data_IF_626387186366
#
_entry.id   IF_626387186366
#
_cell.length_a   1.000
_cell.length_b   1.000
_cell.length_c   1.000
_cell.angle_alpha   90.00
_cell.angle_beta   90.00
_cell.angle_gamma   90.00
#
_symmetry.space_group_name_H-M   'P 1'
#
loop_
_entity.id
_entity.type
_entity.pdbx_description
1 polymer ?
#
# COMPACT_ATOMS: atom_id res chain seq x y z
N UNK A 1 -17.57 -5.04 -35.25
CA UNK A 1 -16.80 -3.32 -34.99
C UNK A 1 -15.93 -3.52 -34.02
N UNK A 2 -14.65 -4.06 -34.12
CA UNK A 2 -13.47 -4.55 -32.66
C UNK A 2 -12.96 -3.15 -32.13
N UNK A 3 -12.84 -2.51 -31.42
CA UNK A 3 -12.33 -1.97 -30.85
C UNK A 3 -11.56 -2.26 -30.01
N UNK A 4 -10.37 -2.63 -30.56
CA UNK A 4 -8.70 -2.53 -29.88
C UNK A 4 -8.54 -1.59 -29.09
N UNK A 5 -8.77 -1.24 -28.03
CA UNK A 5 -7.79 -0.31 -27.10
C UNK A 5 -6.45 -1.19 -27.42
N UNK A 6 -5.55 -0.53 -28.08
CA UNK A 6 -4.30 -0.70 -27.35
C UNK A 6 -3.41 0.02 -27.56
N UNK A 7 -3.12 -0.37 -26.18
CA UNK A 7 -1.68 0.54 -24.93
C UNK A 7 -0.76 1.01 -26.12
N UNK A 8 -1.26 1.87 -25.88
CA UNK A 8 0.49 3.02 -26.87
C UNK A 8 1.50 2.57 -26.53
N UNK A 9 2.69 1.93 -26.38
CA UNK A 9 3.69 1.71 -26.38
C UNK A 9 3.93 2.96 -27.33
N UNK A 10 4.68 4.04 -26.82
CA UNK A 10 5.20 5.00 -27.65
C UNK A 10 6.02 5.84 -26.89
N UNK A 11 7.19 6.55 -27.38
CA UNK A 11 7.85 7.64 -26.89
C UNK A 11 7.76 8.60 -26.53
N UNK A 12 6.62 9.08 -25.31
CA UNK A 12 6.37 10.22 -25.07
C UNK A 12 7.14 10.33 -23.61
N UNK A 13 7.33 11.73 -24.02
CA UNK A 13 8.40 12.46 -23.22
C UNK A 13 8.02 12.48 -21.97
N UNK A 14 8.51 12.02 -21.01
CA UNK A 14 8.17 11.98 -19.44
C UNK A 14 7.81 13.84 -19.41
N UNK A 15 6.94 13.84 -18.87
CA UNK A 15 5.79 14.71 -17.99
C UNK A 15 7.35 15.03 -17.20
N UNK A 16 6.96 16.42 -16.83
CA UNK A 16 7.84 17.33 -15.95
C UNK A 16 7.25 18.23 -14.97
N UNK A 17 7.57 18.02 -13.51
CA UNK A 17 7.07 18.48 -12.86
C UNK A 17 7.94 19.20 -11.94
N UNK A 18 7.83 20.87 -12.27
CA UNK A 18 9.37 21.65 -12.28
C UNK A 18 8.74 22.57 -11.45
N UNK A 19 9.64 23.60 -10.58
CA UNK A 19 9.22 24.98 -9.96
C UNK A 19 7.91 24.99 -9.47
N UNK A 20 7.30 23.41 -8.63
CA UNK A 20 5.47 23.83 -8.16
C UNK A 20 6.25 24.21 -6.78
N UNK A 21 5.11 24.56 -6.16
CA UNK A 21 4.93 24.72 -4.41
C UNK A 21 3.77 23.74 -4.30
N UNK A 22 3.87 22.48 -3.35
CA UNK A 22 3.01 21.70 -2.57
C UNK A 22 2.77 21.97 -1.65
N UNK A 23 1.23 22.82 -1.18
CA UNK A 23 1.19 23.10 0.37
C UNK A 23 0.13 21.91 0.88
N UNK A 24 0.46 21.47 1.34
CA UNK A 24 -0.71 20.35 1.71
C UNK A 24 -1.58 20.66 3.72
N UNK A 25 -2.83 20.54 3.23
CA UNK A 25 -3.43 20.37 5.02
C UNK A 25 -3.95 20.03 5.14
N UNK A 26 -3.87 18.03 4.37
CA UNK A 26 -4.10 16.65 4.92
C UNK A 26 -3.89 16.08 3.78
N UNK A 27 -4.02 14.69 3.91
CA UNK A 27 -3.78 13.36 2.65
C UNK A 27 -2.23 13.43 2.58
N UNK A 28 -2.27 12.57 1.39
CA UNK A 28 -0.74 11.96 0.93
C UNK A 28 -0.62 12.67 -0.51
N UNK A 29 0.31 13.52 -0.93
CA UNK A 29 0.70 13.97 -2.22
C UNK A 29 1.27 12.81 -3.37
N UNK A 30 1.38 11.43 -2.60
CA UNK A 30 2.68 10.73 -3.75
C UNK A 30 1.67 9.41 -3.39
N UNK A 31 0.80 8.75 -4.22
CA UNK A 31 -0.11 7.70 -3.48
C UNK A 31 0.55 6.84 -5.35
N UNK A 32 0.99 5.46 -4.57
CA UNK A 32 0.39 4.81 -5.62
C UNK A 32 -0.55 4.25 -6.66
N UNK A 33 -0.57 3.91 -7.78
CA UNK A 33 -1.44 3.90 -8.61
C UNK A 33 -1.72 2.32 -9.43
N UNK A 34 -2.59 1.44 -8.49
CA UNK A 34 -2.71 -0.08 -9.05
C UNK A 34 -1.13 -0.59 -8.07
N UNK A 35 -0.58 0.22 -6.96
CA UNK A 35 0.70 -0.54 -6.49
C UNK A 35 1.75 0.02 -6.99
N UNK A 36 1.86 0.93 -8.43
CA UNK A 36 3.19 1.00 -8.72
C UNK A 36 3.03 2.73 -8.60
N UNK A 37 4.34 2.63 -8.02
CA UNK A 37 5.05 4.32 -7.98
C UNK A 37 5.13 4.84 -9.48
N UNK A 38 4.90 6.13 -9.26
CA UNK A 38 5.44 7.11 -10.91
C UNK A 38 7.28 7.33 -10.97
N UNK A 39 7.21 6.32 -11.86
CA UNK A 39 8.97 6.17 -12.51
C UNK A 39 9.33 6.51 -13.82
N UNK A 40 8.57 7.51 -14.63
CA UNK A 40 8.60 7.93 -15.58
C UNK A 40 8.59 9.38 -15.50
N UNK A 41 7.63 10.44 -14.84
CA UNK A 41 7.80 11.39 -14.47
C UNK A 41 9.11 12.06 -14.16
N UNK A 42 9.38 13.18 -14.51
CA UNK A 42 10.77 14.10 -14.27
C UNK A 42 10.57 15.17 -13.17
N UNK A 43 10.70 14.97 -11.71
CA UNK A 43 10.60 15.89 -10.93
C UNK A 43 11.94 16.86 -10.27
N UNK A 44 11.85 18.52 -10.59
CA UNK A 44 12.90 19.17 -9.86
C UNK A 44 12.61 20.09 -9.22
N UNK A 45 13.58 20.57 -8.66
CA UNK A 45 13.30 22.04 -8.33
C UNK A 45 11.87 22.20 -7.35
N UNK A 46 11.40 21.39 -7.01
CA UNK A 46 9.72 21.94 -5.81
C UNK A 46 10.06 21.97 -4.65
N UNK A 47 9.23 22.37 -4.02
CA UNK A 47 9.09 22.80 -3.15
C UNK A 47 8.15 22.30 -1.74
N UNK A 48 7.95 21.84 -0.92
CA UNK A 48 7.07 21.28 0.11
C UNK A 48 6.92 21.16 1.04
N UNK A 49 5.35 21.38 1.62
CA UNK A 49 5.52 21.55 2.64
C UNK A 49 4.03 21.20 3.31
N UNK A 50 3.88 20.68 4.12
CA UNK A 50 2.61 20.51 4.97
C UNK A 50 2.51 20.97 6.18
N UNK A 51 0.83 21.10 6.56
CA UNK A 51 0.46 22.24 7.70
C UNK A 51 -0.05 21.25 9.18
N UNK A 52 -0.39 20.19 8.86
CA UNK A 52 -0.90 19.01 9.58
C UNK A 52 0.45 18.61 10.57
N UNK A 53 1.35 18.92 10.60
CA UNK A 53 2.68 18.34 11.22
C UNK A 53 3.11 16.65 11.25
N UNK A 54 2.37 16.05 10.61
CA UNK A 54 2.43 14.86 10.14
C UNK A 54 3.42 14.75 8.79
N UNK A 55 4.23 13.37 8.90
CA UNK A 55 5.68 13.11 8.38
C UNK A 55 5.25 13.59 6.54
N UNK A 56 6.25 14.14 5.98
CA UNK A 56 5.50 14.44 4.53
C UNK A 56 6.77 13.07 3.84
N UNK A 57 5.98 12.36 3.21
CA UNK A 57 6.21 10.81 2.76
C UNK A 57 6.26 10.93 0.97
N UNK A 58 7.08 10.25 0.70
CA UNK A 58 6.96 10.23 -1.34
C UNK A 58 7.19 8.30 -1.59
N UNK A 59 5.77 8.29 -1.75
CA UNK A 59 5.64 6.74 -2.24
C UNK A 59 5.91 5.64 -0.54
N UNK A 60 5.48 6.54 0.76
CA UNK A 60 5.68 6.07 1.69
C UNK A 60 7.40 5.65 2.21
N UNK A 61 8.18 6.51 1.78
CA UNK A 61 9.40 6.74 2.04
C UNK A 61 10.13 8.56 2.25
N UNK A 62 10.91 8.92 3.22
CA UNK A 62 11.17 10.22 3.16
C UNK A 62 11.71 10.58 2.02
N UNK A 63 11.90 11.99 2.33
CA UNK A 63 12.20 13.03 1.13
C UNK A 63 14.03 12.80 0.94
N UNK A 64 14.60 12.78 1.68
CA UNK A 64 16.25 12.30 1.60
C UNK A 64 16.15 10.92 0.62
N UNK A 65 15.32 9.53 1.05
CA UNK A 65 15.76 8.81 0.52
C UNK A 65 14.97 8.74 -1.28
N UNK A 66 13.72 9.91 -1.01
CA UNK A 66 13.68 10.25 -2.92
C UNK A 66 14.61 10.91 -3.24
N UNK A 67 15.26 11.62 -3.02
CA UNK A 67 16.06 12.52 -3.31
C UNK A 67 17.64 11.46 -3.89
N UNK A 68 17.82 11.16 -2.94
CA UNK A 68 18.94 9.73 -3.12
C UNK A 68 18.94 8.45 -4.27
N UNK A 69 17.32 8.71 -4.78
CA UNK A 69 16.57 7.97 -5.68
C UNK A 69 17.18 8.45 -7.12
N UNK A 70 17.78 9.69 -6.80
CA UNK A 70 17.95 11.09 -8.48
C UNK A 70 16.62 11.82 -8.76
N UNK A 71 15.79 11.33 -7.85
CA UNK A 71 14.58 12.37 -8.29
C UNK A 71 14.42 13.69 -6.95
N UNK A 72 14.10 14.62 -8.24
CA UNK A 72 14.20 16.44 -7.25
C UNK A 72 15.25 16.70 -6.76
N UNK A 73 16.06 16.36 -7.06
CA UNK A 73 17.58 16.56 -6.39
C UNK A 73 17.71 17.95 -6.09
N UNK A 74 16.70 18.85 -6.58
CA UNK A 74 17.40 20.26 -5.96
C UNK A 74 16.14 21.11 -5.11
N UNK A 75 15.35 20.04 -4.89
CA UNK A 75 14.06 20.53 -4.02
C UNK A 75 14.30 20.46 -2.80
N UNK A 76 13.09 20.81 -2.19
CA UNK A 76 13.20 21.25 -0.61
C UNK A 76 12.17 21.43 0.25
N UNK A 77 12.13 20.44 1.36
CA UNK A 77 10.86 20.20 2.29
C UNK A 77 10.79 21.77 3.31
N UNK A 78 10.03 22.86 2.81
CA UNK A 78 10.08 24.10 3.84
C UNK A 78 8.73 24.45 3.67
N UNK A 79 8.59 25.50 5.14
CA UNK A 79 7.67 26.38 4.73
C UNK A 79 7.95 27.71 3.97
N UNK A 80 6.90 27.75 2.35
CA UNK A 80 7.08 28.38 1.59
C UNK A 80 6.75 29.90 2.01
N UNK A 81 6.33 30.42 3.26
CA UNK A 81 6.57 31.56 3.37
C UNK A 81 5.77 32.23 2.68
N UNK A 82 4.22 32.33 2.61
CA UNK A 82 2.80 32.57 1.75
C UNK A 82 2.85 33.91 2.73
N UNK A 83 1.77 35.23 2.37
CA UNK A 83 1.33 35.89 3.10
C UNK A 83 0.29 35.98 4.12
N UNK A 84 -0.34 35.38 3.73
CA UNK A 84 -1.52 34.81 4.34
C UNK A 84 -2.56 33.52 3.36
N UNK A 85 -1.99 32.27 3.69
CA UNK A 85 -3.01 31.28 2.88
C UNK A 85 -4.14 30.83 3.23
N UNK A 86 -4.20 31.26 4.38
CA UNK A 86 -5.86 31.02 5.15
C UNK A 86 -7.03 31.84 4.33
N UNK A 87 -6.21 32.90 3.89
CA UNK A 87 -7.00 33.59 3.77
C UNK A 87 -7.41 33.62 1.55
N UNK A 88 -5.99 32.48 0.98
CA UNK A 88 -6.07 32.31 -0.45
C UNK A 88 -5.00 33.16 -0.68
N UNK A 89 -3.98 34.07 0.11
CA UNK A 89 -3.05 34.82 -0.21
C UNK A 89 -1.89 34.37 -0.39
N UNK A 90 -0.87 33.61 -1.91
CA UNK A 90 -0.47 32.63 -2.04
C UNK A 90 0.96 33.18 -2.65
N UNK A 91 0.82 34.56 -2.00
CA UNK A 91 2.11 35.68 -2.58
C UNK A 91 3.26 35.22 -1.44
N UNK A 92 4.37 34.99 -2.30
CA UNK A 92 5.47 34.77 -1.66
C UNK A 92 6.05 35.90 -0.24
N UNK A 93 6.71 35.77 0.49
CA UNK A 93 7.51 36.60 1.12
C UNK A 93 9.02 37.19 0.52
N UNK A 94 9.92 38.20 0.70
CA UNK A 94 10.85 38.04 0.20
C UNK A 94 11.53 37.50 0.28
N UNK A 95 11.43 36.85 2.07
CA UNK A 95 12.81 35.73 2.29
C UNK A 95 11.93 34.29 1.81
N UNK A 96 11.05 33.65 1.33
CA UNK A 96 10.27 32.89 1.07
C UNK A 96 11.72 31.12 0.82
N UNK A 97 11.70 30.57 0.88
CA UNK A 97 13.01 29.41 0.14
C UNK A 97 12.23 29.33 -1.19
N UNK A 98 11.87 29.11 -1.39
CA UNK A 98 10.71 29.39 -2.44
C UNK A 98 11.77 29.69 -4.40
N UNK A 99 12.11 31.05 -3.52
CA UNK A 99 13.02 31.68 -4.52
C UNK A 99 14.66 30.97 -4.76
N UNK A 100 15.05 30.34 -3.87
CA UNK A 100 16.22 29.41 -4.33
C UNK A 100 16.05 28.55 -4.72
N UNK A 101 14.70 28.00 -5.76
CA UNK A 101 14.27 26.97 -6.62
C UNK A 101 13.74 27.97 -7.62
N UNK A 102 14.26 29.29 -8.04
CA UNK A 102 13.68 30.08 -8.96
C UNK A 102 12.08 29.87 -9.25
N UNK A 103 11.27 30.18 -7.95
CA UNK A 103 9.51 29.64 -8.24
C UNK A 103 9.62 31.15 -7.55
N UNK A 104 8.86 32.07 -8.26
CA UNK A 104 7.74 33.13 -8.03
C UNK A 104 6.36 33.57 -7.82
N UNK A 105 6.21 34.57 -7.25
CA UNK A 105 4.86 34.79 -7.08
C UNK A 105 4.12 34.53 -8.52
N UNK A 106 2.98 33.68 -8.34
CA UNK A 106 1.80 34.23 -9.71
C UNK A 106 0.78 35.43 -10.05
N UNK A 107 0.98 36.21 -10.82
CA UNK A 107 0.27 37.41 -10.39
C UNK A 107 -1.38 36.84 -10.82
N UNK A 108 -2.08 36.67 -9.85
CA UNK A 108 -3.46 35.97 -9.97
C UNK A 108 -4.28 36.85 -10.44
N UNK A 109 -4.13 38.02 -10.39
CA UNK A 109 -5.36 39.22 -11.42
C UNK A 109 -5.57 38.82 -13.00
N UNK A 110 -4.35 37.94 -13.76
CA UNK A 110 -4.02 37.29 -14.60
C UNK A 110 -4.81 35.97 -14.74
N UNK A 111 -4.80 35.39 -14.15
CA UNK A 111 -5.79 34.40 -14.27
C UNK A 111 -7.76 33.93 -14.53
N UNK A 112 -7.48 32.75 -15.03
CA UNK A 112 -9.06 33.39 -15.48
C UNK A 112 -9.27 33.34 -16.50
N UNK A 113 -11.08 33.99 -17.00
CA UNK A 113 -11.56 35.02 -18.17
C UNK A 113 -11.47 36.00 -17.72
N UNK A 114 -10.29 36.29 -18.46
CA UNK A 114 -9.88 38.18 -18.57
C UNK A 114 -10.82 38.97 -19.68
N UNK A 115 -11.16 37.86 -20.76
CA UNK A 115 -11.36 38.48 -22.06
C UNK A 115 -12.72 37.10 -22.64
N UNK A 116 -13.52 37.27 -23.19
CA UNK A 116 -14.00 38.96 -23.18
C UNK A 116 -15.10 39.38 -22.17
N UNK A 117 -14.84 41.09 -21.94
CA UNK A 117 -15.55 41.37 -20.56
C UNK A 117 -16.51 40.90 -20.08
N UNK A 118 -17.73 40.78 -21.10
CA UNK A 118 -18.75 39.75 -20.74
C UNK A 118 -18.92 39.03 -20.07
N UNK A 119 -17.89 37.88 -20.38
CA UNK A 119 -17.65 36.73 -19.85
C UNK A 119 -16.83 36.44 -18.31
N UNK A 120 -15.99 37.54 -18.36
CA UNK A 120 -14.98 38.16 -17.01
C UNK A 120 -15.80 38.88 -15.92
N UNK A 121 -17.23 39.41 -16.34
CA UNK A 121 -18.70 39.80 -15.78
C UNK A 121 -18.98 38.85 -15.23
N UNK A 122 -19.56 38.05 -15.96
CA UNK A 122 -20.33 36.66 -15.51
C UNK A 122 -19.79 35.99 -14.79
N UNK A 123 -18.25 35.59 -14.59
CA UNK A 123 -17.73 34.59 -13.91
C UNK A 123 -17.30 35.42 -13.03
N UNK A 124 -17.20 36.78 -12.18
CA UNK A 124 -17.07 37.59 -11.36
C UNK A 124 -18.63 37.44 -10.24
N UNK A 125 -19.62 37.13 -10.95
CA UNK A 125 -21.16 37.35 -10.13
C UNK A 125 -20.85 35.72 -9.36
N UNK A 126 -19.98 34.73 -9.88
CA UNK A 126 -20.50 33.37 -9.27
C UNK A 126 -19.81 33.09 -7.88
N UNK A 127 -20.35 33.27 -6.78
CA UNK A 127 -19.60 32.45 -5.69
C UNK A 127 -19.99 31.38 -4.64
N UNK A 128 -19.59 30.62 -4.67
CA UNK A 128 -19.05 29.77 -4.62
C UNK A 128 -19.07 28.96 -2.92
N UNK A 129 -19.53 28.32 -2.42
CA UNK A 129 -19.46 28.06 -0.71
C UNK A 129 -18.11 27.56 -0.66
N UNK A 130 -17.12 27.57 0.28
CA UNK A 130 -15.86 26.98 0.99
C UNK A 130 -15.78 25.85 0.76
N UNK A 131 -14.82 25.19 -0.27
CA UNK A 131 -14.77 23.78 -0.49
C UNK A 131 -14.48 23.47 0.98
N UNK A 132 -15.17 22.09 1.46
CA UNK A 132 -14.73 21.47 3.21
C UNK A 132 -14.22 20.32 2.27
N UNK A 133 -12.88 20.10 2.85
CA UNK A 133 -12.56 18.78 2.51
C UNK A 133 -13.05 17.66 3.88
N UNK A 134 -12.85 16.40 3.38
CA UNK A 134 -13.46 15.64 4.29
C UNK A 134 -12.55 15.15 4.90
N UNK A 135 -12.69 15.16 6.51
CA UNK A 135 -11.81 14.38 7.31
C UNK A 135 -10.69 13.35 6.78
N UNK A 136 -9.15 13.11 6.87
CA UNK A 136 -8.66 11.64 6.26
C UNK A 136 -9.58 10.62 7.12
N UNK A 137 -9.61 9.67 7.10
CA UNK A 137 -9.82 8.40 7.79
C UNK A 137 -8.74 7.85 8.15
N UNK A 138 -9.33 7.55 9.49
CA UNK A 138 -7.99 7.19 10.37
C UNK A 138 -7.60 5.57 9.71
N UNK A 139 -6.65 5.39 9.86
CA UNK A 139 -5.89 3.50 9.04
C UNK A 139 -6.94 3.27 10.20
N UNK A 140 -7.11 1.78 9.07
CA UNK A 140 -7.83 1.01 9.98
C UNK A 140 -6.94 0.23 11.47
N UNK A 141 -7.76 -0.08 12.13
CA UNK A 141 -7.44 -0.24 13.58
C UNK A 141 -6.60 -1.91 13.64
N UNK A 142 -5.37 -2.34 14.36
CA UNK A 142 -5.13 -3.62 14.24
C UNK A 142 -6.17 -3.83 15.18
N UNK A 143 -6.51 -5.50 13.68
CA UNK A 143 -6.89 -6.48 14.66
C UNK A 143 -6.49 -7.98 14.69
N UNK A 144 -7.12 -8.26 16.07
CA UNK A 144 -6.84 -10.09 16.44
C UNK A 144 -7.83 -10.48 15.49
N UNK A 145 -7.36 -11.50 14.88
CA UNK A 145 -8.06 -12.89 14.41
C UNK A 145 -8.19 -13.84 15.47
N UNK A 146 -9.41 -14.66 15.77
CA UNK A 146 -9.05 -16.11 16.13
C UNK A 146 -10.39 -17.19 15.58
N UNK A 147 -9.81 -17.53 14.90
CA UNK A 147 -10.59 -18.50 13.86
C UNK A 147 -10.25 -20.10 14.44
N UNK A 148 -11.40 -20.53 14.56
CA UNK A 148 -11.19 -21.78 15.41
C UNK A 148 -12.11 -23.11 14.36
N UNK A 149 -13.07 -21.93 13.29
CA UNK A 149 -13.80 -22.44 12.58
C UNK A 149 -15.15 -23.38 12.47
N UNK A 150 -15.53 -23.33 13.67
CA UNK A 150 -16.42 -24.24 14.69
C UNK A 150 -17.67 -23.89 13.90
N UNK A 151 -18.08 -22.08 13.40
CA UNK A 151 -18.71 -21.27 13.30
C UNK A 151 -19.22 -21.15 11.85
N UNK A 152 -17.88 -21.26 10.97
CA UNK A 152 -17.98 -21.20 9.64
C UNK A 152 -18.60 -22.53 8.89
N UNK A 153 -19.36 -22.26 8.08
CA UNK A 153 -19.78 -23.26 7.26
C UNK A 153 -19.32 -24.30 6.78
N UNK A 154 -19.85 -25.22 6.38
CA UNK A 154 -18.53 -26.77 5.82
C UNK A 154 -18.60 -26.47 4.20
N UNK A 155 -17.39 -26.53 3.60
CA UNK A 155 -17.36 -25.96 2.43
C UNK A 155 -17.44 -24.54 2.11
N UNK A 156 -17.34 -23.58 2.97
CA UNK A 156 -17.35 -22.12 3.30
C UNK A 156 -15.43 -21.61 3.42
N UNK A 157 -14.98 -20.48 2.34
CA UNK A 157 -13.64 -20.06 2.88
C UNK A 157 -13.68 -19.46 4.30
N UNK A 158 -12.92 -19.34 4.69
CA UNK A 158 -12.49 -18.70 6.52
C UNK A 158 -13.22 -17.23 6.78
N UNK A 159 -13.83 -16.98 7.66
CA UNK A 159 -14.16 -15.67 7.72
C UNK A 159 -13.14 -14.87 7.87
N UNK A 160 -13.18 -13.66 6.89
CA UNK A 160 -12.41 -12.18 7.46
C UNK A 160 -10.79 -12.60 6.47
N UNK A 161 -10.51 -14.12 5.69
CA UNK A 161 -9.54 -14.16 4.98
C UNK A 161 -10.05 -13.92 2.99
N UNK A 162 -9.16 -13.34 2.59
CA UNK A 162 -8.88 -13.06 1.11
C UNK A 162 -8.80 -14.33 0.54
N UNK A 163 -9.38 -15.19 0.27
CA UNK A 163 -8.76 -16.36 -0.52
C UNK A 163 -8.67 -16.12 -2.20
N UNK A 164 -7.41 -16.53 -2.52
CA UNK A 164 -7.59 -17.06 -4.00
C UNK A 164 -7.26 -18.58 -4.34
N UNK A 165 -8.29 -18.98 -5.31
CA UNK A 165 -8.52 -20.42 -6.15
C UNK A 165 -8.25 -20.11 -7.67
N UNK A 166 -8.01 -20.51 -8.57
CA UNK A 166 -7.68 -20.63 -9.86
C UNK A 166 -9.38 -21.62 -10.72
N UNK A 167 -9.85 -22.33 -9.50
CA UNK A 167 -10.94 -23.68 -10.19
C UNK A 167 -10.64 -24.65 -11.31
N UNK A 168 -8.96 -25.02 -10.76
CA UNK A 168 -8.53 -25.67 -11.48
C UNK A 168 -8.81 -27.23 -10.85
N UNK A 169 -9.59 -27.21 -9.92
CA UNK A 169 -9.79 -28.49 -8.54
C UNK A 169 -9.40 -27.85 -7.38
N UNK A 170 -8.62 -26.97 -7.31
CA UNK A 170 -7.82 -26.37 -6.16
C UNK A 170 -9.26 -25.83 -5.18
N UNK A 171 -8.93 -25.87 -3.93
CA UNK A 171 -10.00 -25.05 -3.17
C UNK A 171 -9.42 -25.13 -1.74
N UNK A 172 -9.93 -23.94 -1.10
CA UNK A 172 -9.94 -23.70 0.20
C UNK A 172 -10.90 -23.50 1.18
N UNK A 173 -11.37 -24.55 2.08
CA UNK A 173 -12.63 -24.37 2.92
C UNK A 173 -12.95 -24.96 4.05
N UNK A 174 -13.44 -24.89 4.68
CA UNK A 174 -13.70 -25.47 6.08
C UNK A 174 -14.49 -26.93 6.01
N UNK A 175 -14.17 -27.83 6.75
CA UNK A 175 -14.51 -29.44 6.62
C UNK A 175 -14.52 -29.60 8.08
N UNK A 176 -15.08 -30.88 8.35
CA UNK A 176 -15.23 -31.27 8.69
C UNK A 176 -14.39 -33.37 9.27
N UNK A 177 -13.31 -33.15 8.35
CA UNK A 177 -12.94 -34.15 7.78
C UNK A 177 -11.23 -34.80 9.02
N UNK A 178 -11.10 -33.73 9.58
CA UNK A 178 -10.00 -33.64 10.09
C UNK A 178 -9.93 -32.26 11.51
N UNK A 179 -9.22 -32.31 12.21
CA UNK A 179 -9.21 -31.04 13.47
C UNK A 179 -8.62 -31.64 14.64
N UNK A 180 -7.82 -30.32 14.47
CA UNK A 180 -6.76 -30.32 15.68
C UNK A 180 -7.44 -30.10 16.94
N UNK A 181 -8.51 -28.95 17.19
CA UNK A 181 -9.29 -29.04 18.12
C UNK A 181 -10.95 -28.87 18.04
N UNK A 182 -11.64 -29.27 18.26
CA UNK A 182 -13.03 -29.17 18.28
C UNK A 182 -13.20 -30.21 17.01
N UNK A 183 -14.01 -30.27 15.92
CA UNK A 183 -14.59 -31.10 14.90
C UNK A 183 -14.01 -30.41 13.56
N UNK A 184 -13.73 -29.22 13.53
CA UNK A 184 -14.12 -28.58 11.82
C UNK A 184 -12.25 -27.58 11.72
N UNK A 185 -11.77 -28.18 10.61
CA UNK A 185 -10.63 -27.23 10.44
C UNK A 185 -10.67 -26.62 8.72
N UNK A 186 -9.70 -26.02 8.76
CA UNK A 186 -9.31 -25.30 7.41
C UNK A 186 -8.74 -26.25 6.34
N UNK A 187 -9.29 -26.63 5.14
CA UNK A 187 -8.91 -27.56 4.36
C UNK A 187 -8.17 -26.79 3.22
N UNK A 188 -7.06 -26.91 3.15
CA UNK A 188 -6.33 -26.50 1.50
C UNK A 188 -6.15 -27.49 0.45
N UNK A 189 -6.18 -27.32 -0.69
CA UNK A 189 -6.67 -28.69 -1.87
C UNK A 189 -6.16 -28.13 -3.08
N UNK A 190 -4.73 -28.57 -3.21
CA UNK A 190 -3.81 -28.20 -4.18
C UNK A 190 -4.73 -28.83 -5.41
N UNK A 191 -3.86 -28.47 -6.77
CA UNK A 191 -4.35 -29.16 -8.11
C UNK A 191 -3.31 -28.85 -9.19
N UNK A 192 -3.14 -30.15 -9.97
CA UNK A 192 -2.05 -30.00 -11.14
C UNK A 192 -2.45 -28.79 -11.58
N UNK A 193 -1.27 -28.20 -12.38
CA UNK A 193 -1.47 -27.44 -13.95
C UNK A 193 -1.89 -26.10 -13.31
N UNK A 194 -1.84 -25.48 -12.16
CA UNK A 194 -2.10 -24.30 -11.66
C UNK A 194 -1.35 -23.18 -12.20
N UNK A 195 -1.83 -22.04 -12.79
CA UNK A 195 -0.54 -21.03 -13.46
C UNK A 195 0.21 -20.61 -12.55
N UNK A 196 0.12 -20.71 -11.13
CA UNK A 196 0.60 -20.00 -9.88
C UNK A 196 1.04 -21.14 -9.09
N UNK A 197 2.31 -21.00 -8.76
CA UNK A 197 3.24 -22.35 -7.74
C UNK A 197 2.18 -21.93 -6.13
N UNK A 198 1.69 -20.48 -6.21
CA UNK A 198 1.66 -20.23 -4.80
C UNK A 198 -0.06 -20.45 -4.51
N UNK A 199 -0.47 -21.07 -5.45
CA UNK A 199 -2.02 -21.35 -5.67
C UNK A 199 -2.25 -22.55 -5.30
N UNK A 200 -3.12 -23.05 -4.36
CA UNK A 200 -4.73 -21.94 -3.87
C UNK A 200 -3.77 -20.89 -2.40
N UNK A 201 -3.97 -20.23 -2.19
CA UNK A 201 -3.51 -19.61 -1.27
C UNK A 201 -4.94 -18.42 -0.05
N UNK A 202 -4.54 -18.23 0.93
CA UNK A 202 -5.30 -17.03 1.83
C UNK A 202 -4.35 -15.97 2.37
N UNK A 203 -4.80 -15.22 2.47
CA UNK A 203 -4.16 -13.88 3.65
C UNK A 203 -5.19 -13.53 4.32
N UNK A 204 -4.81 -12.84 5.46
CA UNK A 204 -5.46 -12.19 6.08
C UNK A 204 -4.76 -10.64 6.42
N UNK A 205 -5.20 -9.48 6.41
CA UNK A 205 -5.12 -8.11 6.34
C UNK A 205 -5.06 -7.34 8.44
N UNK A 206 -4.36 -8.19 9.12
CA UNK A 206 -4.46 -7.59 11.27
C UNK A 206 -4.66 -5.88 10.72
N UNK A 207 -3.42 -5.02 10.06
CA UNK A 207 -3.54 -4.34 10.35
C UNK A 207 -2.25 -3.53 11.50
N UNK A 208 -1.11 -4.65 11.76
CA UNK A 208 -0.29 -4.42 12.78
C UNK A 208 0.84 -3.62 12.34
N UNK A 209 1.32 -2.22 13.27
CA UNK A 209 2.31 -1.56 12.25
C UNK A 209 3.52 -1.58 13.09
N UNK A 210 3.27 -1.92 15.09
CA UNK A 210 4.32 -1.66 15.82
C UNK A 210 4.38 -2.81 16.97
N UNK A 211 4.96 -3.08 18.04
CA UNK A 211 5.22 -3.75 19.40
C UNK A 211 5.45 -5.48 18.27
N UNK A 212 4.94 -6.03 19.46
CA UNK A 212 5.35 -7.54 19.15
C UNK A 212 3.66 -8.32 18.32
N UNK A 213 4.15 -8.46 17.19
CA UNK A 213 2.93 -9.44 16.85
C UNK A 213 3.59 -11.02 17.00
N UNK A 214 2.23 -12.07 17.33
CA UNK A 214 2.23 -13.47 17.38
C UNK A 214 1.12 -13.82 16.22
N UNK A 215 1.76 -14.83 15.34
CA UNK A 215 0.93 -15.99 14.48
C UNK A 215 0.78 -17.24 15.35
N UNK A 216 0.01 -18.15 15.76
CA UNK A 216 -0.69 -19.39 16.23
C UNK A 216 -1.03 -20.24 15.36
N UNK A 217 -1.06 -20.99 14.80
CA UNK A 217 -2.07 -22.27 14.16
C UNK A 217 -1.29 -23.56 14.55
N UNK A 218 -2.54 -24.77 14.06
CA UNK A 218 -2.32 -25.95 13.87
C UNK A 218 -2.01 -26.09 12.60
N UNK A 219 -1.24 -26.86 12.14
CA UNK A 219 -1.31 -27.49 10.72
C UNK A 219 -0.89 -29.38 10.88
N UNK A 220 -1.93 -29.97 9.37
CA UNK A 220 -1.78 -31.28 9.88
C UNK A 220 -0.91 -31.37 7.93
N UNK A 221 -0.14 -31.34 7.60
CA UNK A 221 0.29 -31.95 6.26
C UNK A 221 0.33 -32.86 5.95
N UNK A 222 -0.61 -33.19 4.52
CA UNK A 222 -0.92 -34.50 4.13
C UNK A 222 0.73 -35.12 2.98
N UNK A 223 0.52 -36.37 2.67
CA UNK A 223 1.41 -36.79 1.99
C UNK A 223 1.84 -36.28 0.43
N UNK A 224 3.15 -35.62 0.17
CA UNK A 224 3.24 -34.54 -0.91
C UNK A 224 3.20 -33.41 -1.02
N UNK A 225 2.27 -32.70 0.19
CA UNK A 225 1.97 -31.34 0.47
C UNK A 225 3.30 -30.70 0.66
N UNK A 226 2.96 -29.48 0.25
CA UNK A 226 4.12 -27.90 0.41
C UNK A 226 3.09 -27.08 0.92
N UNK A 227 3.93 -26.46 1.97
CA UNK A 227 3.29 -25.19 3.04
C UNK A 227 4.04 -23.99 2.44
N UNK A 228 3.61 -23.01 2.08
CA UNK A 228 4.75 -21.69 2.55
C UNK A 228 3.73 -20.50 2.99
N UNK A 229 4.36 -20.09 4.11
CA UNK A 229 3.90 -18.77 4.87
C UNK A 229 5.00 -17.70 5.10
N UNK A 230 4.28 -16.86 4.82
CA UNK A 230 4.97 -15.89 4.66
C UNK A 230 4.16 -14.30 5.22
N UNK A 231 5.20 -13.49 6.10
CA UNK A 231 4.56 -12.15 6.46
C UNK A 231 5.02 -11.07 5.05
N UNK A 232 4.13 -10.15 4.87
CA UNK A 232 4.40 -9.47 3.98
C UNK A 232 3.93 -7.94 3.94
N UNK A 233 4.06 -7.04 3.71
CA UNK A 233 3.83 -5.88 3.08
C UNK A 233 2.89 -6.00 1.64
N UNK A 234 1.97 -4.57 1.35
CA UNK A 234 1.20 -4.33 -0.22
C UNK A 234 2.27 -3.69 -0.76
N UNK A 235 3.68 -3.41 -0.70
CA UNK A 235 4.62 -2.58 -1.08
C UNK A 235 5.29 -3.40 -2.32
N UNK A 236 5.67 -2.29 -3.36
CA UNK A 236 6.63 -2.98 -4.50
C UNK A 236 8.07 -2.55 -4.72
N UNK A 237 9.31 -3.37 -4.24
CA UNK A 237 8.79 -4.57 -4.26
C UNK A 237 8.47 -4.89 -2.45
N UNK A 238 7.80 -5.85 -1.91
CA UNK A 238 7.12 -6.55 -0.76
C UNK A 238 8.59 -6.19 0.01
N UNK A 239 7.79 -5.65 1.44
CA UNK A 239 8.99 -5.75 2.74
C UNK A 239 8.73 -7.23 3.14
N UNK A 240 9.81 -8.15 3.18
CA UNK A 240 8.82 -9.52 3.68
C UNK A 240 9.96 -9.59 5.14
N UNK A 241 8.26 -9.96 5.73
CA UNK A 241 8.66 -10.70 7.32
C UNK A 241 8.77 -12.27 7.31
N UNK A 242 8.60 -12.63 8.74
CA UNK A 242 9.04 -13.58 9.06
C UNK A 242 8.50 -14.80 7.59
N UNK A 243 9.31 -15.97 7.16
CA UNK A 243 9.15 -16.78 6.37
C UNK A 243 9.14 -17.92 7.36
N UNK A 244 8.25 -19.11 6.95
CA UNK A 244 7.91 -20.18 7.41
C UNK A 244 7.81 -21.20 5.74
N UNK A 245 8.84 -22.47 5.94
CA UNK A 245 8.50 -23.31 4.73
C UNK A 245 8.33 -24.85 5.08
N UNK A 246 7.22 -25.90 4.94
CA UNK A 246 7.44 -26.89 4.76
C UNK A 246 7.55 -27.67 3.54
N UNK A 247 8.07 -28.51 3.36
CA UNK A 247 8.53 -29.15 1.84
C UNK A 247 7.57 -30.43 1.81
N UNK A 248 7.63 -31.32 0.91
CA UNK A 248 6.99 -32.74 0.65
C UNK A 248 7.60 -33.33 1.74
N UNK A 249 8.62 -33.43 1.77
CA UNK A 249 9.91 -34.64 2.95
C UNK A 249 9.43 -34.10 4.26
N UNK A 250 8.58 -33.38 4.67
CA UNK A 250 8.32 -32.75 5.83
C UNK A 250 9.53 -32.00 6.70
N UNK A 251 10.77 -31.12 5.29
CA UNK A 251 11.51 -30.30 5.94
C UNK A 251 11.13 -29.10 6.17
N UNK A 252 11.39 -28.83 7.65
CA UNK A 252 11.19 -27.35 8.06
C UNK A 252 12.18 -26.11 7.47
N UNK A 253 11.88 -25.27 7.30
CA UNK A 253 12.64 -24.10 6.77
C UNK A 253 11.99 -22.96 7.08
N UNK A 254 13.38 -21.45 7.77
CA UNK A 254 12.42 -20.38 8.36
C UNK A 254 13.83 -19.69 8.11
N UNK A 255 13.19 -17.88 7.11
CA UNK A 255 14.17 -17.23 6.88
C UNK A 255 15.56 -18.12 6.02
N UNK A 256 15.26 -18.97 4.96
CA UNK A 256 16.23 -19.62 4.31
C UNK A 256 17.59 -20.52 5.20
N UNK A 257 16.78 -20.84 6.30
CA UNK A 257 17.96 -22.06 6.99
C UNK A 257 17.04 -22.86 6.69
N UNK A 258 17.34 -24.24 6.89
CA UNK A 258 16.71 -25.74 7.06
C UNK A 258 16.61 -25.54 9.15
N UNK A 259 15.57 -26.37 9.27
CA UNK A 259 15.74 -26.41 10.71
C UNK A 259 15.53 -27.75 11.08
N UNK A 260 14.53 -28.05 11.70
CA UNK A 260 13.98 -29.46 11.48
C UNK A 260 13.32 -30.56 10.53
N UNK A 261 12.81 -32.11 10.61
CA UNK A 261 11.56 -32.58 9.90
C UNK A 261 10.58 -32.96 10.51
N UNK A 262 9.67 -32.56 10.11
CA UNK A 262 8.36 -32.90 10.91
C UNK A 262 7.48 -34.34 10.37
N UNK A 263 6.80 -35.04 10.90
CA UNK A 263 6.25 -35.65 10.87
C UNK A 263 5.03 -35.46 9.87
N UNK A 264 4.41 -36.28 8.97
CA UNK A 264 3.22 -36.02 8.27
C UNK A 264 2.29 -36.73 8.71
N UNK A 265 0.88 -36.04 8.25
CA UNK A 265 -0.35 -36.52 9.32
C UNK A 265 -0.80 -36.93 10.50
N UNK A 266 0.26 -35.92 11.13
CA UNK A 266 0.24 -35.45 12.43
C UNK A 266 -0.22 -33.65 12.62
N UNK A 267 -0.98 -33.11 13.55
CA UNK A 267 -1.08 -31.96 13.50
C UNK A 267 0.11 -31.64 14.30
N UNK A 268 0.80 -30.26 13.69
CA UNK A 268 2.15 -29.52 14.41
C UNK A 268 1.47 -28.12 14.61
N UNK A 269 1.96 -27.90 16.30
CA UNK A 269 1.78 -26.70 16.64
C UNK A 269 2.53 -25.26 16.19
N UNK A 270 2.47 -24.36 15.50
CA UNK A 270 3.56 -23.53 15.20
C UNK A 270 2.96 -22.06 15.93
N UNK A 271 4.13 -21.50 16.22
CA UNK A 271 4.20 -20.28 16.67
C UNK A 271 4.79 -19.30 15.94
N UNK A 272 5.00 -18.33 15.67
CA UNK A 272 5.88 -17.12 14.95
C UNK A 272 5.64 -15.78 16.09
N UNK A 273 6.56 -15.35 16.08
CA UNK A 273 6.84 -13.73 17.12
C UNK A 273 7.87 -12.91 16.12
N UNK A 274 7.28 -12.23 15.96
CA UNK A 274 8.28 -10.72 15.34
C UNK A 274 8.01 -9.41 15.70
N UNK A 275 9.28 -8.62 16.14
CA UNK A 275 8.80 -7.33 16.80
C UNK A 275 8.36 -6.34 15.25
N UNK A 276 7.66 -5.22 15.47
CA UNK A 276 7.52 -4.62 14.43
C UNK A 276 7.29 -3.33 14.22
N UNK A 277 7.56 -2.11 13.34
CA UNK A 277 8.15 -0.95 13.18
C UNK A 277 9.53 -0.81 13.55
N UNK A 278 10.09 0.45 14.41
CA UNK A 278 11.28 0.55 14.59
C UNK A 278 12.32 -0.48 15.57
N UNK A 279 11.57 -1.21 16.13
CA UNK A 279 12.31 -2.51 17.13
C UNK A 279 12.43 -3.55 16.08
N UNK A 280 12.04 -3.83 14.60
CA UNK A 280 11.98 -5.10 13.81
C UNK A 280 13.44 -5.01 12.84
#
# INVERSE_FOLDING_TARGET
MDVRIRERGGDEPAGRVERNIFYLTQGELFHPVHGRDDTHTIWDYNLYWRTDGKPLEFYGEPFEAWQASGRDRHGLVADPRFVDPERFDFRLKPDSPARKLHIESIDTSRCGIIEPPELAALARQATFPPTKLPPVPPPPAPQTIAENFETTPLGAPPAGAIVVVEGGGDAIAVTDEQAASGRRSLKLTDAAGLQHAFNPHLYYQPHFHHGRAVLRFAVRMEQGAVLAHEWRDARRPYRVGPTLRIDAAGQVSAAGRRLLRVPVQTWLHVEITCQLGKAA
#
